data_IF_280735186964
#
_entry.id   IF_280735186964
#
_cell.length_a   1.000
_cell.length_b   1.000
_cell.length_c   1.000
_cell.angle_alpha   90.00
_cell.angle_beta   90.00
_cell.angle_gamma   90.00
#
_symmetry.space_group_name_H-M   'P 1'
#
loop_
_entity.id
_entity.type
_entity.pdbx_description
1 polymer ?
#
# COMPACT_ATOMS: atom_id res chain seq x y z
N UNK A 1 15.67 19.11 -8.94
CA UNK A 1 14.47 19.23 -8.06
C UNK A 1 13.58 18.15 -7.84
N UNK A 2 12.81 17.96 -6.79
CA UNK A 2 11.83 16.53 -6.15
C UNK A 2 11.19 16.66 -7.03
N UNK A 3 10.60 15.59 -7.19
CA UNK A 3 9.41 15.33 -8.01
C UNK A 3 8.65 14.51 -7.39
N UNK A 4 7.22 14.42 -7.57
CA UNK A 4 5.99 13.16 -6.59
C UNK A 4 6.61 11.40 -6.90
N UNK A 5 7.29 11.14 -8.56
CA UNK A 5 8.16 10.36 -8.87
C UNK A 5 9.34 9.75 -7.48
N UNK A 6 9.82 11.21 -7.66
CA UNK A 6 11.30 10.55 -6.75
C UNK A 6 10.59 10.58 -4.73
N UNK A 7 9.63 11.35 -4.72
CA UNK A 7 8.81 10.41 -3.20
C UNK A 7 8.56 8.86 -3.22
N UNK A 8 7.84 8.79 -4.61
CA UNK A 8 7.13 6.89 -4.39
C UNK A 8 8.26 6.26 -4.75
N UNK A 9 9.47 6.94 -5.53
CA UNK A 9 11.14 5.64 -5.47
C UNK A 9 11.39 5.24 -4.36
N UNK A 10 11.34 6.44 -3.56
CA UNK A 10 12.07 7.23 -1.78
C UNK A 10 11.33 5.78 -1.20
N UNK A 11 9.82 5.36 -1.06
CA UNK A 11 9.00 4.82 -0.37
C UNK A 11 9.11 3.31 -0.73
N UNK A 12 9.38 3.03 -1.97
CA UNK A 12 9.33 1.83 -2.41
C UNK A 12 10.56 1.51 -2.38
N UNK A 13 11.30 1.88 -2.00
CA UNK A 13 13.16 1.22 -1.84
C UNK A 13 12.77 0.69 -0.38
N UNK A 14 11.97 0.98 0.47
CA UNK A 14 11.84 0.45 1.61
C UNK A 14 11.10 -0.26 1.70
N UNK A 15 10.03 -0.70 0.60
CA UNK A 15 9.34 -2.16 0.51
C UNK A 15 9.81 -3.40 1.17
N UNK A 16 9.18 -4.02 2.42
CA UNK A 16 10.01 -5.14 3.23
C UNK A 16 11.12 -4.93 4.21
N UNK A 17 11.28 -3.75 4.56
CA UNK A 17 12.48 -3.38 5.53
C UNK A 17 11.06 -3.55 6.92
N UNK A 18 11.95 -3.80 7.95
CA UNK A 18 11.16 -3.94 9.21
C UNK A 18 10.41 -4.88 9.63
N UNK A 19 10.74 -6.12 8.37
CA UNK A 19 9.46 -7.26 8.84
C UNK A 19 10.48 -8.19 9.50
N UNK A 20 9.08 -8.45 10.53
CA UNK A 20 8.94 -9.75 11.71
C UNK A 20 9.30 -8.72 13.20
N UNK A 21 9.79 -7.39 12.65
CA UNK A 21 10.48 -6.66 14.22
C UNK A 21 8.61 -6.24 15.02
N UNK A 22 7.62 -7.14 15.01
CA UNK A 22 6.67 -6.34 14.88
C UNK A 22 5.92 -5.25 15.02
N UNK A 23 5.05 -4.89 15.76
CA UNK A 23 4.26 -3.58 15.63
C UNK A 23 4.73 -2.81 16.52
N UNK A 24 4.96 -1.37 16.40
CA UNK A 24 5.13 -0.02 17.11
C UNK A 24 6.76 -0.67 17.52
N UNK A 25 7.43 -1.30 16.14
CA UNK A 25 8.93 -1.88 16.97
C UNK A 25 9.79 -0.64 16.54
N UNK A 26 10.86 -0.63 16.98
CA UNK A 26 12.35 0.43 17.20
C UNK A 26 12.66 0.19 15.04
N UNK A 27 12.12 1.36 14.69
CA UNK A 27 12.46 1.49 13.54
C UNK A 27 13.28 3.04 13.13
N UNK A 28 13.98 2.89 11.85
CA UNK A 28 14.66 3.82 11.38
C UNK A 28 14.04 5.11 11.12
N UNK A 29 12.88 5.15 10.90
CA UNK A 29 12.16 6.13 10.40
C UNK A 29 12.04 7.28 11.39
N UNK A 30 11.22 6.39 12.66
CA UNK A 30 10.77 7.31 14.38
C UNK A 30 12.29 7.74 14.26
N UNK A 31 13.51 6.79 14.34
CA UNK A 31 14.91 7.13 15.00
C UNK A 31 15.20 8.36 14.39
N UNK A 32 14.97 8.48 13.47
CA UNK A 32 15.86 9.80 12.33
C UNK A 32 14.67 10.64 12.29
N UNK A 33 13.44 11.40 13.05
CA UNK A 33 12.80 12.00 13.22
C UNK A 33 12.91 12.53 14.60
N UNK A 34 14.07 11.44 15.70
CA UNK A 34 14.09 11.43 17.04
C UNK A 34 12.66 11.35 17.93
N UNK A 35 12.05 10.25 17.63
CA UNK A 35 10.81 9.84 17.65
C UNK A 35 11.27 8.83 18.31
N UNK A 36 9.92 8.53 19.70
CA UNK A 36 10.02 7.25 20.52
C UNK A 36 10.14 6.14 19.92
N UNK A 37 9.88 5.03 20.12
CA UNK A 37 9.11 3.74 19.53
C UNK A 37 7.99 3.58 20.19
N UNK A 38 7.04 4.04 18.77
CA UNK A 38 5.10 4.25 19.19
C UNK A 38 4.71 3.70 18.07
N UNK A 39 2.91 4.10 17.75
CA UNK A 39 2.64 3.71 15.99
C UNK A 39 3.67 5.08 15.14
N UNK A 40 4.07 4.16 14.09
CA UNK A 40 5.10 4.81 13.21
C UNK A 40 4.89 5.03 11.81
N UNK A 41 3.32 4.70 11.56
CA UNK A 41 2.87 4.90 10.17
C UNK A 41 3.29 6.29 9.84
N UNK A 42 3.06 7.54 10.70
CA UNK A 42 2.64 8.65 10.17
C UNK A 42 4.75 9.29 10.38
N UNK A 43 5.34 8.64 10.70
CA UNK A 43 6.88 8.56 10.93
C UNK A 43 7.05 8.23 10.19
N UNK A 44 7.14 7.07 9.01
CA UNK A 44 7.45 6.32 7.63
C UNK A 44 7.21 7.64 6.53
N UNK A 45 6.10 8.39 6.56
CA UNK A 45 5.55 9.24 6.09
C UNK A 45 6.26 10.19 5.67
N UNK A 46 6.36 11.05 6.69
CA UNK A 46 7.36 11.83 7.08
C UNK A 46 8.50 11.88 7.11
N UNK A 47 9.45 10.70 7.07
CA UNK A 47 11.10 10.32 6.92
C UNK A 47 10.70 10.19 5.27
N UNK A 48 9.89 9.54 4.85
CA UNK A 48 10.37 9.60 3.45
C UNK A 48 10.27 11.05 2.78
N UNK A 49 9.17 12.02 3.11
CA UNK A 49 9.39 12.97 2.41
C UNK A 49 10.72 13.89 2.52
N UNK A 50 10.95 13.93 3.73
CA UNK A 50 12.44 14.29 4.76
C UNK A 50 13.95 14.15 3.26
N UNK A 51 13.83 12.47 3.06
CA UNK A 51 14.53 11.78 2.36
C UNK A 51 14.59 12.09 1.16
N UNK A 52 13.42 12.39 0.62
CA UNK A 52 12.64 13.08 -0.70
C UNK A 52 13.59 14.57 -0.85
N UNK A 53 13.92 14.76 0.32
CA UNK A 53 14.75 16.43 0.60
C UNK A 53 13.20 17.69 0.03
N UNK A 54 12.28 16.91 0.11
CA UNK A 54 10.86 17.83 0.36
C UNK A 54 10.27 17.72 1.48
N UNK A 55 10.69 18.47 2.54
CA UNK A 55 10.30 18.02 4.07
C UNK A 55 8.45 18.56 3.76
N UNK A 56 7.58 17.42 4.70
CA UNK A 56 6.71 18.14 5.00
C UNK A 56 6.12 19.35 6.39
N UNK A 57 5.42 20.21 5.63
CA UNK A 57 5.21 21.12 6.91
C UNK A 57 5.02 20.39 8.34
N UNK A 58 5.05 20.89 9.26
CA UNK A 58 4.33 20.75 10.70
C UNK A 58 2.92 20.74 10.51
N UNK A 59 2.39 19.30 10.76
CA UNK A 59 1.28 18.74 10.62
C UNK A 59 0.40 18.64 12.22
N UNK A 60 1.14 18.90 12.94
CA UNK A 60 1.28 18.38 14.62
C UNK A 60 1.53 19.22 15.42
N UNK A 61 0.95 19.38 16.41
CA UNK A 61 1.60 20.25 17.73
C UNK A 61 2.90 19.61 18.31
N UNK A 62 3.61 20.61 18.10
CA UNK A 62 5.57 19.99 18.68
C UNK A 62 5.74 19.05 18.09
N UNK A 63 5.58 18.71 16.24
CA UNK A 63 6.68 18.64 15.73
C UNK A 63 7.07 19.63 15.14
N UNK A 64 8.30 19.10 14.51
CA UNK A 64 9.27 19.79 13.88
C UNK A 64 8.69 19.98 12.21
N UNK A 65 8.21 18.99 11.80
CA UNK A 65 7.93 18.13 10.11
C UNK A 65 7.18 17.13 10.59
N UNK A 66 6.35 17.26 9.53
CA UNK A 66 4.96 16.55 9.62
C UNK A 66 4.18 15.74 10.70
N UNK A 67 3.77 14.44 10.47
CA UNK A 67 2.77 14.16 11.77
C UNK A 67 3.29 12.85 12.24
N UNK A 68 2.81 12.30 13.60
CA UNK A 68 3.49 11.27 14.15
C UNK A 68 1.82 10.66 14.37
N UNK A 69 0.54 11.35 14.59
CA UNK A 69 -0.73 11.33 15.15
C UNK A 69 -1.27 11.46 13.92
N UNK A 70 -2.65 10.62 13.41
CA UNK A 70 -2.39 10.41 11.81
C UNK A 70 -4.39 11.59 12.20
N UNK A 71 -4.95 11.95 12.81
CA UNK A 71 -5.88 12.95 13.18
C UNK A 71 -5.32 14.46 13.40
N UNK A 72 -4.04 14.63 13.65
CA UNK A 72 -3.53 16.11 13.31
C UNK A 72 -3.51 16.41 11.94
N UNK A 73 -3.19 15.39 11.48
CA UNK A 73 -3.03 15.61 9.56
C UNK A 73 -4.17 15.42 8.94
N UNK A 74 -5.38 15.01 9.50
CA UNK A 74 -6.84 15.06 8.55
C UNK A 74 -6.97 16.61 9.09
N UNK A 75 -6.65 16.73 10.49
CA UNK A 75 -7.10 18.79 10.30
C UNK A 75 -6.23 19.10 9.82
N UNK A 76 -4.74 18.92 9.97
CA UNK A 76 -4.39 19.70 8.93
C UNK A 76 -4.96 20.13 7.43
N UNK A 77 -5.03 19.05 6.79
CA UNK A 77 -5.55 18.56 5.51
C UNK A 77 -6.84 19.70 5.05
N UNK A 78 -7.54 19.37 6.15
CA UNK A 78 -9.18 20.62 6.14
C UNK A 78 -8.83 21.64 6.70
N UNK A 79 -7.99 22.37 6.95
CA UNK A 79 -7.20 23.29 7.40
C UNK A 79 -7.13 24.23 6.46
N UNK A 80 -5.88 23.48 5.23
CA UNK A 80 -5.13 24.20 4.20
C UNK A 80 -6.13 23.35 3.04
N UNK A 81 -7.65 23.36 2.81
CA UNK A 81 -8.10 22.48 2.04
C UNK A 81 -7.43 22.03 0.94
N UNK A 82 -6.78 21.43 1.81
CA UNK A 82 -5.98 19.90 0.65
C UNK A 82 -6.32 19.18 0.85
N UNK A 83 -7.75 18.18 1.29
CA UNK A 83 -8.87 17.52 0.86
C UNK A 83 -8.66 17.16 -0.50
N UNK A 84 -8.61 15.70 -1.12
CA UNK A 84 -9.02 15.30 -2.38
C UNK A 84 -9.47 13.91 -2.34
N UNK A 85 -10.80 13.73 -2.89
CA UNK A 85 -11.12 12.21 -3.47
C UNK A 85 -9.95 11.25 -3.45
N UNK A 86 -10.53 10.43 -3.09
CA UNK A 86 -9.37 9.06 -3.15
C UNK A 86 -9.04 8.50 -5.00
N UNK A 87 -10.61 8.85 -5.30
CA UNK A 87 -10.18 8.67 -6.99
C UNK A 87 -9.52 9.80 -7.55
N UNK A 88 -9.34 10.93 -6.94
CA UNK A 88 -8.43 11.91 -7.69
C UNK A 88 -7.20 11.76 -6.92
N UNK A 89 -6.52 10.58 -6.59
CA UNK A 89 -5.01 10.72 -5.65
C UNK A 89 -4.38 10.86 -6.93
N UNK A 90 -3.42 11.36 -6.49
CA UNK A 90 -1.86 11.46 -7.52
C UNK A 90 -0.98 9.90 -6.71
N UNK A 91 0.45 9.97 -7.03
CA UNK A 91 1.30 9.61 -6.44
C UNK A 91 1.84 10.29 -6.14
N UNK A 92 2.38 10.33 -4.57
CA UNK A 92 2.71 11.17 -3.37
C UNK A 92 1.76 11.65 -2.59
N UNK A 93 0.78 11.76 -3.24
CA UNK A 93 -0.59 11.98 -2.20
C UNK A 93 -0.54 11.08 -0.48
N UNK A 94 -1.09 11.38 0.51
CA UNK A 94 -0.84 10.82 2.11
C UNK A 94 -2.34 10.29 2.02
N UNK A 95 -2.68 8.94 2.25
CA UNK A 95 -3.68 8.74 2.30
C UNK A 95 -3.62 8.38 4.41
N UNK A 96 -5.30 8.66 4.32
CA UNK A 96 -5.50 8.62 6.13
C UNK A 96 -6.69 7.67 5.90
N UNK A 97 -7.17 6.71 6.75
CA UNK A 97 -7.67 5.61 6.86
C UNK A 97 -8.40 5.59 8.40
N UNK A 98 -9.67 5.02 8.63
CA UNK A 98 -10.70 4.66 9.04
C UNK A 98 -10.79 3.16 9.43
N UNK A 99 -10.45 2.62 10.33
CA UNK A 99 -10.73 0.69 10.19
C UNK A 99 -11.89 1.00 11.25
N UNK A 100 -12.02 1.44 11.89
CA UNK A 100 -13.19 1.22 13.16
C UNK A 100 -14.67 2.11 12.83
N UNK A 101 -14.32 2.52 11.70
CA UNK A 101 -15.51 3.05 11.42
C UNK A 101 -16.07 4.72 12.51
N UNK A 102 -15.53 5.09 13.24
CA UNK A 102 -15.10 5.85 14.21
C UNK A 102 -15.00 7.60 14.02
N UNK A 103 -14.88 8.21 12.36
CA UNK A 103 -14.32 8.79 12.13
C UNK A 103 -13.07 9.39 12.61
N UNK A 104 -12.07 8.67 12.64
CA UNK A 104 -10.85 9.17 13.49
C UNK A 104 -10.12 8.30 12.53
N UNK A 105 -9.12 9.10 12.19
CA UNK A 105 -7.46 8.23 11.25
C UNK A 105 -6.90 7.51 12.34
N UNK A 106 -7.38 5.77 12.01
CA UNK A 106 -5.93 4.89 12.52
C UNK A 106 -4.68 4.95 12.12
N UNK A 107 -4.88 4.73 10.69
CA UNK A 107 -3.40 4.73 10.00
C UNK A 107 -3.28 5.69 8.45
N UNK A 108 -1.56 5.62 8.23
CA UNK A 108 -1.28 6.52 7.18
C UNK A 108 -0.87 5.59 6.02
N UNK A 109 -0.42 6.00 4.78
CA UNK A 109 0.32 5.76 4.06
C UNK A 109 0.36 6.57 2.84
N UNK A 110 1.06 6.69 1.81
CA UNK A 110 1.92 6.82 1.27
C UNK A 110 0.94 6.81 -0.15
N UNK A 111 0.57 7.31 -0.92
CA UNK A 111 -0.01 7.03 -2.31
C UNK A 111 1.18 6.53 -3.40
N UNK A 112 1.26 5.28 -4.06
CA UNK A 112 2.07 5.07 -5.12
C UNK A 112 0.93 5.01 -6.63
N UNK A 113 0.09 4.93 -6.28
CA UNK A 113 -0.69 5.37 -7.61
C UNK A 113 -2.23 5.40 -7.68
N UNK A 114 -3.09 5.40 -8.35
CA UNK A 114 -4.89 5.23 -8.73
C UNK A 114 -4.89 4.68 -10.25
N UNK A 115 -5.34 3.32 -10.34
CA UNK A 115 -5.62 2.96 -11.76
C UNK A 115 -7.02 2.03 -11.44
N UNK A 116 -7.08 2.57 -12.78
CA UNK A 116 -8.94 1.35 -12.80
C UNK A 116 -9.84 1.21 -11.60
N UNK A 117 -10.01 2.24 -11.00
CA UNK A 117 -10.71 1.67 -9.52
C UNK A 117 -10.17 1.42 -8.36
N UNK A 118 -8.44 1.59 -8.74
CA UNK A 118 -7.73 0.58 -7.34
C UNK A 118 -6.43 1.78 -6.82
N UNK A 119 -6.83 2.26 -5.72
CA UNK A 119 -5.74 3.11 -5.11
C UNK A 119 -4.52 1.95 -4.61
N UNK A 120 -3.21 2.47 -5.11
CA UNK A 120 -2.10 1.52 -4.72
C UNK A 120 -1.69 2.43 -3.57
N UNK A 121 -0.32 1.96 -2.60
CA UNK A 121 -0.07 2.58 -1.96
C UNK A 121 0.97 1.68 -1.05
N UNK A 122 1.90 2.60 0.02
CA UNK A 122 2.84 1.88 0.39
C UNK A 122 2.77 2.40 1.88
N UNK A 123 2.85 2.09 2.92
CA UNK A 123 2.89 1.89 4.98
C UNK A 123 3.82 1.65 5.56
N UNK A 124 4.41 2.13 6.62
CA UNK A 124 4.71 2.01 7.63
C UNK A 124 3.73 1.71 9.03
N UNK A 125 4.79 0.46 9.47
CA UNK A 125 3.89 -0.16 10.74
C UNK A 125 2.52 -1.07 10.47
N UNK A 126 3.25 -1.16 8.99
CA UNK A 126 1.89 -2.34 8.61
C UNK A 126 2.21 -3.87 8.58
N UNK A 127 1.46 -4.63 7.78
CA UNK A 127 2.03 -6.07 7.57
C UNK A 127 1.55 -6.13 5.95
N UNK A 128 1.99 -7.83 5.64
CA UNK A 128 1.57 -7.71 4.26
C UNK A 128 0.37 -7.87 3.21
N UNK A 129 -0.27 -7.86 3.95
CA UNK A 129 -1.74 -8.15 3.52
C UNK A 129 -3.00 -7.48 4.06
N UNK A 130 -3.71 -6.66 2.95
CA UNK A 130 -5.29 -5.89 3.24
C UNK A 130 -6.43 -6.54 3.74
N UNK A 131 -5.96 -8.01 4.07
CA UNK A 131 -7.71 -8.49 4.46
C UNK A 131 -7.95 -8.26 5.89
N UNK A 132 -7.70 -7.89 6.86
CA UNK A 132 -7.48 -8.09 8.46
C UNK A 132 -7.12 -6.06 8.85
N UNK A 133 -6.47 -5.17 7.95
CA UNK A 133 -6.08 -4.17 8.50
C UNK A 133 -4.76 -4.13 9.44
N UNK A 134 -4.62 -4.94 9.95
CA UNK A 134 -3.55 -5.79 11.39
C UNK A 134 -3.28 -7.21 11.49
N UNK A 135 -2.38 -7.66 9.84
CA UNK A 135 -0.88 -8.29 9.83
C UNK A 135 0.14 -7.86 10.76
N UNK A 136 0.27 -7.59 12.14
CA UNK A 136 1.29 -7.16 13.14
C UNK A 136 2.28 -7.63 13.04
N UNK A 137 3.16 -7.56 11.55
CA UNK A 137 4.14 -7.63 11.40
C UNK A 137 4.95 -6.38 11.66
N UNK A 138 4.67 -5.08 11.53
CA UNK A 138 5.71 -4.12 11.86
C UNK A 138 6.12 -3.46 11.04
N UNK A 139 6.06 -3.74 9.39
CA UNK A 139 7.10 -3.67 8.70
C UNK A 139 6.61 -2.52 7.63
N UNK A 140 7.80 -2.27 6.24
CA UNK A 140 6.30 -1.26 5.21
C UNK A 140 6.14 -2.29 4.51
N UNK A 141 4.77 -1.88 3.73
CA UNK A 141 4.46 -3.13 2.87
C UNK A 141 3.34 -1.74 1.87
N UNK A 142 3.42 -2.71 0.67
CA UNK A 142 2.36 -2.45 -0.29
C UNK A 142 1.21 -3.15 -0.16
N UNK A 143 0.24 -1.93 -0.73
CA UNK A 143 -1.37 -2.44 -0.01
C UNK A 143 -2.40 -1.88 -1.48
N UNK A 144 -3.13 -2.71 -2.01
CA UNK A 144 -4.34 -2.08 -2.88
C UNK A 144 -6.11 -2.15 -2.12
N UNK A 145 -6.36 -1.17 -2.49
CA UNK A 145 -7.31 -0.64 -1.74
C UNK A 145 -8.71 -0.54 -3.18
N UNK A 146 -9.65 -0.80 -3.23
CA UNK A 146 -10.99 -0.70 -4.04
C UNK A 146 -11.27 0.57 -3.83
N UNK A 147 -11.41 1.48 -4.68
CA UNK A 147 -11.30 3.09 -4.74
C UNK A 147 -12.03 3.27 -6.30
N UNK A 148 -13.11 2.41 -6.51
CA UNK A 148 -13.75 3.09 -7.79
C UNK A 148 -14.45 4.14 -7.96
N UNK A 149 -14.11 5.23 -9.05
CA UNK A 149 -14.45 6.48 -9.58
C UNK A 149 -15.50 6.89 -9.08
N UNK A 150 -16.05 7.95 -8.25
CA UNK A 150 -17.05 8.47 -8.20
C UNK A 150 -17.84 7.81 -6.35
N UNK A 151 -16.68 7.06 -6.32
CA UNK A 151 -17.43 6.52 -4.79
C UNK A 151 -16.28 5.91 -3.45
N UNK A 152 -16.12 6.42 -2.67
CA UNK A 152 -15.34 6.03 -1.94
C UNK A 152 -14.79 4.85 -1.18
N UNK A 153 -13.59 4.64 -0.70
CA UNK A 153 -13.57 3.40 -0.05
C UNK A 153 -13.86 3.77 1.50
N UNK A 154 -14.42 2.78 2.43
CA UNK A 154 -15.32 2.76 3.35
C UNK A 154 -14.10 3.14 4.18
N UNK A 155 -13.25 2.71 4.25
CA UNK A 155 -11.84 2.15 4.98
C UNK A 155 -10.92 3.78 4.82
N UNK A 156 -10.92 4.53 3.95
CA UNK A 156 -10.49 6.13 3.57
C UNK A 156 -11.10 6.78 3.96
N UNK A 157 -10.54 7.78 4.66
CA UNK A 157 -11.15 9.19 5.43
C UNK A 157 -10.79 10.17 4.65
N UNK A 158 -9.38 10.35 4.53
CA UNK A 158 -9.27 11.44 3.48
C UNK A 158 -7.96 11.17 2.43
N UNK A 159 -7.80 11.76 1.49
CA UNK A 159 -6.73 11.77 1.11
C UNK A 159 -6.28 13.21 1.05
N UNK A 160 -4.78 13.56 1.14
CA UNK A 160 -4.71 15.02 1.45
C UNK A 160 -3.22 15.35 -0.08
N UNK A 161 -3.80 15.97 -0.60
CA UNK A 161 -3.53 17.01 -2.23
C UNK A 161 -1.82 17.32 -1.48
N UNK A 162 -0.87 16.56 -1.43
CA UNK A 162 0.43 17.16 -1.10
C UNK A 162 0.87 18.49 -2.09
N UNK A 163 0.48 18.72 -3.18
CA UNK A 163 0.93 19.62 -3.87
C UNK A 163 0.32 21.07 -3.24
N UNK A 164 -0.55 20.63 -2.69
CA UNK A 164 -1.33 22.15 -1.51
C UNK A 164 -0.63 22.35 -0.74
N UNK A 165 0.30 21.36 0.10
CA UNK A 165 1.46 21.62 1.28
C UNK A 165 2.85 21.16 1.17
N UNK A 166 3.43 21.22 0.10
CA UNK A 166 4.82 21.26 -0.42
C UNK A 166 5.22 21.23 -1.61
N UNK A 167 6.46 22.62 -2.04
CA UNK A 167 6.27 22.56 -3.34
C UNK A 167 7.26 21.60 -4.10
N UNK A 168 6.52 20.91 -5.21
CA UNK A 168 7.29 19.71 -5.59
C UNK A 168 8.01 20.67 -7.21
N UNK A 169 9.59 20.35 -7.09
CA UNK A 169 10.34 21.30 -8.30
C UNK A 169 10.03 20.68 -9.78
N UNK A 170 9.04 21.26 -10.63
CA UNK A 170 9.16 20.96 -11.83
C UNK A 170 7.85 21.53 -12.54
N UNK A 171 7.16 21.54 -13.71
CA UNK A 171 6.04 22.08 -13.93
C UNK A 171 5.26 20.72 -13.39
N UNK A 172 3.53 21.24 -12.90
CA UNK A 172 3.23 20.25 -12.77
C UNK A 172 2.71 19.24 -14.27
N UNK A 173 3.03 18.20 -13.42
CA UNK A 173 3.08 17.17 -14.54
C UNK A 173 1.36 17.32 -14.69
N UNK A 174 1.21 17.33 -16.54
CA UNK A 174 -0.10 16.99 -17.21
C UNK A 174 -0.24 15.35 -16.82
N UNK A 175 -1.74 15.48 -16.36
CA UNK A 175 -2.07 13.70 -16.00
C UNK A 175 -1.79 12.90 -16.87
N UNK A 176 -0.15 12.81 -17.62
CA UNK A 176 0.21 11.72 -18.08
C UNK A 176 0.24 10.41 -17.15
N UNK A 177 -0.19 9.39 -16.46
CA UNK A 177 0.03 8.05 -16.09
C UNK A 177 1.52 7.67 -15.77
N UNK A 178 2.21 8.22 -15.18
CA UNK A 178 3.25 7.72 -14.92
C UNK A 178 3.68 6.42 -15.67
N UNK A 179 4.90 6.17 -16.48
CA UNK A 179 5.04 5.34 -16.81
C UNK A 179 4.77 4.02 -15.93
N UNK A 180 4.32 2.84 -16.20
CA UNK A 180 3.31 2.34 -15.60
C UNK A 180 4.59 1.61 -14.58
N UNK A 181 4.64 2.38 -13.33
CA UNK A 181 5.21 1.48 -11.82
C UNK A 181 5.34 -0.13 -12.07
N UNK A 182 5.77 -0.81 -12.82
CA UNK A 182 5.26 -2.33 -13.26
C UNK A 182 4.27 -2.49 -12.49
N UNK A 183 2.71 -2.73 -12.97
CA UNK A 183 1.72 -3.27 -12.77
C UNK A 183 1.79 -3.96 -11.46
N UNK A 184 1.97 -4.28 -10.49
CA UNK A 184 2.48 -5.11 -9.50
C UNK A 184 0.81 -5.98 -9.56
N UNK A 185 1.17 -7.93 -9.88
CA UNK A 185 0.12 -8.16 -10.05
C UNK A 185 -0.97 -8.33 -8.88
N UNK A 186 -2.13 -7.87 -9.70
CA UNK A 186 -2.59 -7.64 -8.95
C UNK A 186 -3.28 -9.18 -7.65
N UNK A 187 -3.62 -9.11 -6.31
CA UNK A 187 -3.52 -10.51 -5.62
C UNK A 187 -5.09 -10.93 -6.67
N UNK A 188 -4.55 -12.68 -6.14
CA UNK A 188 -5.22 -13.69 -7.33
C UNK A 188 -6.25 -14.16 -5.81
N UNK A 189 -7.99 -14.02 -5.89
CA UNK A 189 -8.61 -14.99 -4.93
C UNK A 189 -9.68 -15.21 -5.36
N UNK A 190 -10.32 -16.25 -4.36
CA UNK A 190 -11.84 -16.74 -4.59
C UNK A 190 -12.76 -15.97 -4.48
N UNK A 191 -13.47 -14.87 -5.15
CA UNK A 191 -14.63 -13.99 -4.69
C UNK A 191 -15.43 -14.61 -6.33
N UNK A 192 -16.58 -13.53 -5.98
CA UNK A 192 -18.05 -13.94 -6.72
C UNK A 192 -18.12 -12.05 -7.83
N UNK A 193 -18.05 -12.15 -8.86
CA UNK A 193 -17.76 -12.60 -9.78
C UNK A 193 -15.88 -13.64 -9.70
N UNK A 194 -16.06 -14.52 -10.17
CA UNK A 194 -14.55 -15.45 -10.14
C UNK A 194 -13.81 -14.86 -10.97
N UNK A 195 -12.39 -14.37 -10.62
CA UNK A 195 -11.34 -13.41 -11.23
C UNK A 195 -11.02 -14.14 -12.18
N UNK A 196 -11.06 -13.79 -13.42
CA UNK A 196 -10.17 -14.14 -14.58
C UNK A 196 -9.00 -13.19 -15.33
N UNK A 197 -8.11 -13.90 -15.92
CA UNK A 197 -7.05 -13.51 -16.51
C UNK A 197 -5.84 -13.81 -16.83
N UNK A 198 -5.15 -13.67 -17.59
CA UNK A 198 -3.46 -14.50 -17.92
C UNK A 198 -2.67 -14.43 -16.62
N UNK A 199 -2.71 -13.54 -16.08
CA UNK A 199 -1.96 -14.04 -14.71
C UNK A 199 -2.70 -15.13 -13.30
N UNK A 200 -3.79 -15.69 -13.76
CA UNK A 200 -4.74 -16.35 -13.06
C UNK A 200 -4.27 -17.98 -13.99
N UNK A 201 -4.05 -17.81 -15.69
CA UNK A 201 -3.78 -18.67 -16.18
C UNK A 201 -2.29 -18.74 -15.83
N UNK A 202 -1.53 -18.13 -15.83
CA UNK A 202 0.08 -17.85 -14.98
C UNK A 202 0.28 -19.00 -13.74
N UNK A 203 -0.34 -18.93 -12.39
CA UNK A 203 -0.56 -18.94 -11.34
C UNK A 203 -0.92 -20.76 -11.94
N UNK A 204 -2.55 -21.36 -12.52
CA UNK A 204 -2.62 -22.34 -13.14
C UNK A 204 -1.26 -23.30 -13.77
N UNK A 205 -1.16 -22.60 -14.63
CA UNK A 205 0.27 -23.68 -15.07
C UNK A 205 1.33 -23.74 -14.23
N UNK A 206 1.65 -22.55 -13.00
CA UNK A 206 2.89 -23.20 -12.55
C UNK A 206 2.72 -24.21 -11.38
N UNK A 207 1.54 -24.17 -10.66
CA UNK A 207 1.16 -25.11 -9.43
C UNK A 207 0.89 -26.45 -10.23
N UNK A 208 0.50 -26.59 -12.03
CA UNK A 208 0.63 -27.76 -12.83
C UNK A 208 2.01 -28.19 -12.99
N UNK A 209 2.79 -27.61 -13.32
CA UNK A 209 3.96 -27.63 -13.42
C UNK A 209 5.07 -28.12 -12.30
N UNK A 210 4.71 -27.40 -11.26
CA UNK A 210 5.49 -27.48 -9.12
C UNK A 210 4.87 -28.89 -8.36
N UNK A 211 3.32 -28.91 -8.68
CA UNK A 211 2.74 -29.76 -7.89
C UNK A 211 2.01 -30.62 -8.56
N UNK A 212 1.77 -30.80 -10.10
CA UNK A 212 0.88 -31.91 -10.36
C UNK A 212 -0.18 -32.05 -10.23
N UNK A 213 -1.03 -30.05 -10.06
CA UNK A 213 -2.43 -30.22 -9.37
C UNK A 213 -3.24 -30.74 -9.94
N UNK A 214 -2.91 -30.44 -11.58
CA UNK A 214 -4.72 -31.30 -12.53
C UNK A 214 -5.55 -30.26 -12.51
N UNK A 215 -4.88 -29.23 -12.79
CA UNK A 215 -5.80 -28.19 -12.87
C UNK A 215 -6.48 -27.67 -14.35
N UNK A 216 -7.76 -26.88 -14.79
CA UNK A 216 -7.62 -26.89 -16.06
C UNK A 216 -6.82 -25.32 -16.03
N UNK A 217 -5.96 -24.80 -17.20
CA UNK A 217 -5.85 -23.84 -17.27
C UNK A 217 -6.92 -23.04 -18.07
N UNK A 218 -8.12 -22.93 -17.46
CA UNK A 218 -9.06 -21.84 -18.04
C UNK A 218 -9.46 -20.48 -17.81
N UNK A 219 -7.84 -19.95 -16.98
CA UNK A 219 -7.89 -18.60 -16.95
C UNK A 219 -8.71 -18.21 -15.69
N UNK A 220 -9.55 -19.04 -15.06
CA UNK A 220 -10.54 -18.58 -14.36
C UNK A 220 -9.97 -18.96 -12.64
N UNK A 221 -10.23 -18.42 -11.67
CA UNK A 221 -9.99 -17.93 -10.80
C UNK A 221 -11.00 -19.35 -9.15
N UNK A 222 -11.38 -20.67 -9.64
CA UNK A 222 -12.52 -21.04 -8.96
C UNK A 222 -11.93 -21.98 -7.69
N UNK A 223 -12.73 -22.88 -7.63
CA UNK A 223 -12.44 -23.30 -5.95
C UNK A 223 -11.19 -24.22 -6.12
N UNK A 224 -11.13 -24.85 -7.08
CA UNK A 224 -10.41 -25.62 -7.33
C UNK A 224 -8.76 -25.15 -7.42
N UNK A 225 -8.76 -24.09 -8.21
CA UNK A 225 -7.37 -23.22 -7.80
C UNK A 225 -7.06 -22.74 -6.43
N UNK A 226 -7.97 -22.18 -5.73
CA UNK A 226 -7.67 -21.90 -4.56
C UNK A 226 -7.46 -23.14 -3.58
N UNK A 227 -7.69 -23.96 -3.68
CA UNK A 227 -7.19 -25.35 -3.19
C UNK A 227 -6.65 -25.90 -3.31
N UNK A 228 -5.55 -25.59 -4.53
CA UNK A 228 -4.33 -25.86 -5.01
C UNK A 228 -2.92 -24.75 -4.43
N UNK A 229 -3.91 -23.37 -4.73
CA UNK A 229 -2.60 -22.50 -4.07
C UNK A 229 -2.48 -22.59 -2.12
N UNK A 230 -4.02 -22.86 -1.68
CA UNK A 230 -3.72 -23.42 -0.09
C UNK A 230 -2.57 -24.76 0.02
N UNK A 231 -2.40 -25.83 -0.93
CA UNK A 231 -1.36 -26.57 -0.77
C UNK A 231 -0.25 -26.38 -0.99
N UNK A 232 0.03 -25.16 -2.08
CA UNK A 232 1.39 -25.01 -2.24
C UNK A 232 1.79 -24.38 -1.29
N UNK A 233 0.74 -22.96 -0.74
CA UNK A 233 1.60 -22.26 0.18
C UNK A 233 1.90 -23.03 1.79
N UNK A 234 1.03 -23.93 1.68
CA UNK A 234 1.68 -24.58 3.09
C UNK A 234 3.10 -25.34 3.04
N UNK A 235 2.82 -26.36 1.57
CA UNK A 235 4.75 -26.62 1.45
C UNK A 235 6.17 -25.92 1.02
N UNK A 236 5.17 -24.47 0.85
CA UNK A 236 5.96 -23.51 0.39
C UNK A 236 6.41 -22.59 2.83
N UNK A 237 5.78 -23.10 3.42
CA UNK A 237 5.86 -22.68 4.49
C UNK A 237 4.99 -21.19 4.56
N UNK A 238 4.45 -20.81 3.49
CA UNK A 238 3.94 -19.76 3.84
C UNK A 238 2.12 -19.42 4.83
N UNK A 239 1.34 -18.35 4.92
CA UNK A 239 0.66 -18.39 4.98
C UNK A 239 -0.81 -19.17 4.05
N UNK A 240 -1.28 -19.93 4.39
CA UNK A 240 -1.98 -20.90 3.86
C UNK A 240 -3.51 -20.34 3.93
N UNK A 241 -3.56 -18.87 3.18
CA UNK A 241 -5.03 -18.46 3.22
C UNK A 241 -5.58 -18.44 1.36
N UNK A 242 -5.20 -19.00 0.88
CA UNK A 242 -5.55 -19.01 -0.80
C UNK A 242 -5.43 -17.83 -1.96
N UNK A 243 -4.65 -17.08 -1.20
CA UNK A 243 -4.51 -16.12 -1.64
C UNK A 243 -3.55 -15.67 -2.89
N UNK A 244 -3.49 -15.05 -4.01
CA UNK A 244 -1.55 -15.32 -4.56
C UNK A 244 -1.46 -13.57 -4.60
N UNK A 245 -0.71 -13.43 -3.42
CA UNK A 245 -0.26 -12.27 -3.14
C UNK A 245 1.78 -12.53 -3.81
N UNK A 246 2.25 -10.99 -3.70
CA UNK A 246 3.13 -11.40 -4.27
C UNK A 246 4.76 -12.70 -2.87
N UNK A 247 4.22 -12.67 -1.89
CA UNK A 247 5.05 -14.01 -1.50
C UNK A 247 4.74 -15.48 -2.21
N UNK A 248 3.19 -15.40 -2.34
CA UNK A 248 2.83 -16.56 -3.05
C UNK A 248 3.81 -16.46 -4.55
N UNK A 249 3.56 -15.45 -5.47
CA UNK A 249 4.18 -15.48 -6.86
C UNK A 249 5.51 -15.74 -6.85
N UNK A 250 6.33 -15.14 -5.79
CA UNK A 250 7.36 -15.23 -5.26
C UNK A 250 8.04 -16.43 -5.22
N UNK A 251 7.20 -17.13 -4.72
CA UNK A 251 7.72 -18.64 -4.71
C UNK A 251 7.27 -19.65 -5.13
N UNK A 252 5.98 -19.05 -6.33
CA UNK A 252 5.81 -19.65 -7.59
C UNK A 252 6.75 -19.60 -8.51
N UNK A 253 7.76 -18.71 -8.51
CA UNK A 253 8.51 -18.23 -9.52
C UNK A 253 8.12 -17.53 -10.55
N UNK A 254 6.98 -16.53 -10.19
CA UNK A 254 6.00 -15.69 -11.10
C UNK A 254 6.39 -14.21 -10.78
N UNK A 255 6.74 -13.07 -11.60
CA UNK A 255 6.41 -11.67 -11.48
C UNK A 255 6.03 -11.27 -10.42
N UNK A 256 6.32 -10.82 -8.93
CA UNK A 256 6.16 -10.30 -7.88
C UNK A 256 5.73 -8.85 -7.78
#
# INVERSE_FOLDING_TARGET
MTTRDDIVRTALSFNGSCDGHGYNCQNVFSSDLGRPTEAWCGDFVTDIYKRAQVPLPSMQPGCRTGFAYCPDAVDYGHAHGADRNSWESQPGDIVLFDWNGDSVADHTELVTAYQDGTLFTIGGNSGPSNVDGFTHDGGVHRHQWAAPAGQGNDAVLVVIDTSKVVQFGGPAHPTKAADPVPAQPRLLMLKSPMMTGTDVLAVQRALNQRENAGLDTDSTYGPATRDAVIKWQERAHLGADGIVGPQTRSSLGLPS
#
